data_IF_821496850195
#
_entry.id   IF_821496850195
#
_cell.length_a   1.000
_cell.length_b   1.000
_cell.length_c   1.000
_cell.angle_alpha   90.00
_cell.angle_beta   90.00
_cell.angle_gamma   90.00
#
_symmetry.space_group_name_H-M   'P 1'
#
loop_
_entity.id
_entity.type
_entity.pdbx_description
1 polymer ?
#
# COMPACT_ATOMS: atom_id res chain seq x y z
N UNK A 1 -11.78 -7.81 35.90
CA UNK A 1 -10.74 -8.11 35.06
C UNK A 1 -10.44 -6.78 33.88
N UNK A 2 -9.34 -6.78 33.94
CA UNK A 2 -9.04 -5.53 32.64
C UNK A 2 -8.24 -6.76 31.66
N UNK A 3 -8.88 -6.77 30.59
CA UNK A 3 -8.42 -7.61 29.23
C UNK A 3 -7.14 -6.75 29.20
N UNK A 4 -5.91 -7.00 29.28
CA UNK A 4 -4.73 -6.16 28.51
C UNK A 4 -4.82 -6.32 27.32
N UNK A 5 -4.86 -5.39 26.36
CA UNK A 5 -4.86 -5.79 25.20
C UNK A 5 -3.49 -5.62 24.40
N UNK A 6 -3.35 -6.60 24.25
CA UNK A 6 -1.52 -7.00 23.56
C UNK A 6 -1.42 -6.61 22.77
N UNK A 7 -0.48 -5.85 22.38
CA UNK A 7 0.06 -4.85 21.60
C UNK A 7 0.36 -5.90 20.28
N UNK A 8 0.02 -5.44 19.09
CA UNK A 8 0.40 -6.58 18.05
C UNK A 8 1.91 -6.89 17.71
N UNK A 9 2.69 -7.62 17.51
CA UNK A 9 3.98 -8.13 16.87
C UNK A 9 4.22 -7.20 16.40
N UNK A 10 5.65 -6.08 16.34
CA UNK A 10 5.99 -5.12 15.73
C UNK A 10 6.57 -5.58 14.61
N UNK A 11 6.99 -6.85 14.46
CA UNK A 11 7.37 -7.89 13.23
C UNK A 11 5.79 -7.78 12.28
N UNK A 12 4.84 -7.81 12.89
CA UNK A 12 3.54 -8.51 11.82
C UNK A 12 3.30 -7.04 11.04
N UNK A 13 3.07 -5.73 11.82
CA UNK A 13 3.04 -4.36 11.35
C UNK A 13 3.84 -3.77 10.60
N UNK A 14 5.27 -3.92 10.95
CA UNK A 14 6.40 -3.97 9.50
C UNK A 14 5.87 -4.63 7.91
N UNK A 15 5.55 -6.00 8.18
CA UNK A 15 5.38 -7.11 7.29
C UNK A 15 4.01 -6.39 6.61
N UNK A 16 3.02 -6.12 7.27
CA UNK A 16 1.77 -5.94 6.81
C UNK A 16 2.15 -4.41 5.79
N UNK A 17 2.78 -3.20 6.15
CA UNK A 17 3.47 -2.63 5.74
C UNK A 17 4.33 -2.39 4.09
N UNK A 18 4.87 -3.46 4.36
CA UNK A 18 6.06 -3.52 3.46
C UNK A 18 5.68 -3.97 2.18
N UNK A 19 4.11 -5.45 2.53
CA UNK A 19 3.51 -5.64 1.42
C UNK A 19 2.53 -4.61 1.10
N UNK A 20 1.47 -3.82 1.72
CA UNK A 20 1.22 -3.02 2.11
C UNK A 20 1.64 -2.13 0.47
N UNK A 21 2.78 -1.79 0.44
CA UNK A 21 3.26 -0.74 -0.13
C UNK A 21 3.79 -0.90 -1.46
N UNK A 22 3.95 -2.58 -1.48
CA UNK A 22 4.67 -3.21 -2.94
C UNK A 22 3.00 -3.22 -3.27
N UNK A 23 2.19 -3.63 -3.28
CA UNK A 23 0.66 -4.05 -3.43
C UNK A 23 -0.11 -2.97 -4.44
N UNK A 24 0.30 -1.74 -3.21
CA UNK A 24 -0.83 -0.40 -3.87
C UNK A 24 0.32 0.28 -4.97
N UNK A 25 1.65 0.12 -4.92
CA UNK A 25 2.69 0.25 -5.96
C UNK A 25 2.39 -0.03 -7.39
N UNK A 26 2.57 -1.08 -7.02
CA UNK A 26 1.69 -2.13 -8.74
C UNK A 26 0.88 -2.17 -8.67
N UNK A 27 -0.57 -2.02 -7.97
CA UNK A 27 -1.54 -1.82 -8.61
C UNK A 27 -1.74 -0.95 -9.17
N UNK A 28 -1.14 0.35 -8.28
CA UNK A 28 -1.77 1.86 -9.11
C UNK A 28 -0.84 1.63 -9.92
N UNK A 29 0.50 1.57 -10.37
CA UNK A 29 1.60 1.50 -11.31
C UNK A 29 0.70 1.16 -12.71
N UNK A 30 0.74 -0.31 -12.62
CA UNK A 30 0.04 -0.96 -13.90
C UNK A 30 -1.47 -0.34 -14.05
N UNK A 31 -2.06 0.52 -13.45
CA UNK A 31 -3.45 0.68 -13.49
C UNK A 31 -2.73 2.24 -14.61
N UNK A 32 -2.12 2.85 -13.98
CA UNK A 32 -1.69 4.22 -14.57
C UNK A 32 -0.79 4.36 -16.12
N UNK A 33 -0.27 2.73 -16.02
CA UNK A 33 0.34 2.52 -17.40
C UNK A 33 -0.06 1.92 -18.50
N UNK A 34 -1.33 1.01 -18.00
CA UNK A 34 -1.92 1.05 -18.91
C UNK A 34 -2.88 2.29 -19.48
N UNK A 35 -3.29 3.40 -18.87
CA UNK A 35 -4.17 4.30 -19.02
C UNK A 35 -3.45 4.99 -20.07
N UNK A 36 -1.56 5.54 -19.43
CA UNK A 36 -1.13 6.34 -20.07
C UNK A 36 -0.04 5.62 -21.13
N UNK A 37 0.02 4.28 -21.17
CA UNK A 37 0.86 3.38 -22.41
C UNK A 37 2.34 3.37 -22.11
N UNK A 38 2.56 3.81 -20.84
CA UNK A 38 3.82 3.39 -19.98
C UNK A 38 4.12 1.88 -19.56
N UNK A 39 3.33 1.24 -20.26
CA UNK A 39 3.46 -0.68 -20.15
C UNK A 39 4.88 -0.60 -20.34
N UNK A 40 5.41 -2.18 -19.84
CA UNK A 40 6.85 -1.94 -20.49
C UNK A 40 6.60 -4.08 -20.66
N UNK A 41 7.60 -4.72 -21.27
CA UNK A 41 7.74 -6.53 -21.19
C UNK A 41 7.52 -6.26 -19.90
N UNK A 42 7.70 -6.05 -19.06
CA UNK A 42 8.54 -6.64 -17.60
C UNK A 42 7.34 -5.89 -16.43
N UNK A 43 6.63 -5.07 -16.69
CA UNK A 43 6.06 -4.18 -15.88
C UNK A 43 5.61 -2.67 -16.11
N UNK A 44 5.98 -1.61 -15.57
CA UNK A 44 5.65 -0.43 -16.27
C UNK A 44 7.11 0.40 -15.70
N UNK A 45 6.77 1.56 -16.72
CA UNK A 45 7.81 2.77 -16.47
C UNK A 45 7.33 4.20 -16.59
N UNK A 46 6.92 4.94 -15.75
CA UNK A 46 6.42 6.13 -15.47
C UNK A 46 7.17 7.00 -15.22
N UNK A 47 7.21 7.77 -16.12
CA UNK A 47 8.03 9.57 -16.00
C UNK A 47 7.18 10.75 -16.23
N UNK A 48 7.75 11.38 -15.61
CA UNK A 48 7.19 12.89 -15.58
C UNK A 48 5.77 12.57 -14.37
N UNK A 49 4.50 13.33 -14.59
CA UNK A 49 3.12 13.65 -14.42
C UNK A 49 2.66 12.10 -14.09
N UNK A 50 2.52 10.90 -14.81
CA UNK A 50 2.29 9.76 -14.38
C UNK A 50 2.98 8.78 -12.83
N UNK A 51 4.24 9.21 -12.91
CA UNK A 51 5.15 8.92 -11.45
C UNK A 51 4.35 9.73 -10.69
N UNK A 52 4.06 11.05 -10.49
CA UNK A 52 3.75 11.81 -9.01
C UNK A 52 2.57 11.44 -8.95
N UNK A 53 1.63 11.16 -10.15
CA UNK A 53 0.49 10.85 -9.70
C UNK A 53 0.31 9.64 -8.83
N UNK A 54 1.17 8.14 -9.38
CA UNK A 54 1.42 6.96 -8.83
C UNK A 54 1.81 7.33 -7.14
N UNK A 55 3.02 7.76 -6.85
CA UNK A 55 3.15 8.24 -5.48
C UNK A 55 2.37 9.07 -5.14
N UNK A 56 1.42 9.71 -5.19
CA UNK A 56 0.21 10.56 -4.51
C UNK A 56 -0.12 9.53 -3.98
N UNK A 57 -1.22 8.81 -5.00
CA UNK A 57 -2.26 7.69 -4.75
C UNK A 57 -1.77 6.96 -3.76
N UNK A 58 0.02 6.50 -3.96
CA UNK A 58 0.24 5.49 -2.94
C UNK A 58 0.65 6.10 -1.54
N UNK A 59 0.56 7.62 -1.28
CA UNK A 59 0.54 7.60 -0.36
C UNK A 59 -0.75 7.89 0.32
N UNK A 60 -1.67 8.68 -0.12
CA UNK A 60 -2.87 8.70 0.14
C UNK A 60 -3.67 7.33 0.38
N UNK A 61 -3.25 6.36 -0.11
CA UNK A 61 -3.54 5.14 0.82
C UNK A 61 -3.02 4.53 1.71
N UNK A 62 -1.56 4.86 1.93
CA UNK A 62 -1.22 4.60 2.84
C UNK A 62 -1.55 5.21 4.55
N UNK A 63 -1.63 6.48 3.99
CA UNK A 63 -2.26 7.75 5.41
C UNK A 63 -3.63 7.81 5.10
N UNK A 64 -4.49 7.43 4.34
CA UNK A 64 -5.94 7.21 4.07
C UNK A 64 -6.22 5.54 5.08
N UNK A 65 -5.75 4.60 4.82
CA UNK A 65 -6.65 3.51 5.11
C UNK A 65 -6.67 3.00 6.69
N UNK A 66 -5.06 3.65 7.12
CA UNK A 66 -4.87 3.29 8.76
C UNK A 66 -6.65 4.04 9.43
N UNK A 67 -6.20 4.93 8.69
CA UNK A 67 -7.84 5.79 9.67
C UNK A 67 -9.17 5.16 9.36
N UNK A 68 -9.46 4.28 8.71
CA UNK A 68 -10.55 3.20 8.08
C UNK A 68 -10.40 2.12 9.29
N UNK A 69 -9.61 1.82 9.62
CA UNK A 69 -9.31 0.79 10.45
C UNK A 69 -8.61 0.09 9.77
N UNK A 70 -7.49 0.19 10.03
CA UNK A 70 -5.99 -0.25 8.70
C UNK A 70 -5.92 -1.25 7.34
N UNK A 71 -4.66 -0.75 7.07
CA UNK A 71 -4.45 -1.24 5.49
C UNK A 71 -5.06 -2.80 5.26
N UNK A 72 -4.98 -2.97 4.41
CA UNK A 72 -5.42 -4.71 3.83
C UNK A 72 -4.07 -5.66 4.54
N UNK A 73 -3.19 -5.52 4.63
CA UNK A 73 -2.60 -6.29 5.09
C UNK A 73 -2.62 -6.14 6.47
N UNK A 74 -2.89 -5.25 7.13
CA UNK A 74 -2.86 -5.30 8.91
C UNK A 74 -4.22 -5.92 8.87
N UNK A 75 -5.02 -6.02 8.40
CA UNK A 75 -6.24 -6.45 8.77
C UNK A 75 -6.07 -7.80 8.86
N UNK A 76 -5.19 -8.41 7.68
CA UNK A 76 -5.14 -10.24 7.52
C UNK A 76 -4.06 -10.56 8.28
N UNK A 77 -3.11 -9.79 8.82
CA UNK A 77 -2.05 -10.07 10.00
C UNK A 77 -2.55 -9.72 11.57
N UNK A 78 -3.92 -9.33 11.27
CA UNK A 78 -4.21 -8.89 12.74
C UNK A 78 -3.36 -8.27 13.82
N UNK A 79 -2.94 -7.02 12.60
CA UNK A 79 -2.02 -5.81 13.25
C UNK A 79 -2.54 -4.70 13.00
N UNK A 80 -3.63 -4.30 13.59
CA UNK A 80 -4.32 -3.11 13.68
C UNK A 80 -4.08 -2.35 15.44
#
# INVERSE_FOLDING_TARGET
MSEATTRPATWRVVIAFILDLFISFFIFGFIIASITGDTTEGGFELNGLPAIILFALVIAYMVGMPRIGGRLFQRLFKAI
#
